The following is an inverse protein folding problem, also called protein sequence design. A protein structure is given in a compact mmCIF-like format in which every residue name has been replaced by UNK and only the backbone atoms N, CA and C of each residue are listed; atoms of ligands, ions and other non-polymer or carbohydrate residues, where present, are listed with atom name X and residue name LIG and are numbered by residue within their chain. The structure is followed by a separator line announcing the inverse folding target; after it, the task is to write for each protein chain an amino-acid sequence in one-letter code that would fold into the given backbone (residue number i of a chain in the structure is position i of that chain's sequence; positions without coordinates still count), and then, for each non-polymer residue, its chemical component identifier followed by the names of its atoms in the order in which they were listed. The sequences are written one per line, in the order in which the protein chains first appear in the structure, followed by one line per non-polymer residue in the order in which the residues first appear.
data_IF_579198408113
#
_entry.id   IF_579198408113
#
_cell.length_a   1.000
_cell.length_b   1.000
_cell.length_c   1.000
_cell.angle_alpha   90.00
_cell.angle_beta   90.00
_cell.angle_gamma   90.00
#
_symmetry.space_group_name_H-M   'P 1'
#
loop_
_entity.id
_entity.type
_entity.pdbx_description
1 polymer ?
#
# COMPACT_ATOMS: atom_id res chain seq x y z
N UNK A 1 -20.77 -20.56 -12.81
CA UNK A 1 -19.71 -19.39 -12.70
C UNK A 1 -19.02 -19.37 -11.26
N UNK A 2 -19.74 -19.36 -9.99
CA UNK A 2 -19.29 -18.57 -8.40
C UNK A 2 -18.68 -20.58 -8.17
N UNK A 3 -19.39 -21.31 -8.17
CA UNK A 3 -18.73 -22.43 -7.96
C UNK A 3 -17.48 -22.90 -8.81
N UNK A 4 -17.65 -22.67 -9.70
CA UNK A 4 -16.35 -22.86 -10.71
C UNK A 4 -15.18 -22.48 -9.64
N UNK A 5 -15.28 -21.20 -9.23
CA UNK A 5 -14.29 -20.37 -9.12
C UNK A 5 -14.21 -21.28 -7.69
N UNK A 6 -14.61 -21.45 -6.66
CA UNK A 6 -14.48 -21.46 -5.34
C UNK A 6 -14.10 -23.04 -5.74
N UNK A 7 -14.03 -23.97 -6.55
CA UNK A 7 -13.41 -25.37 -7.09
C UNK A 7 -12.49 -25.04 -7.58
N UNK A 8 -12.05 -24.18 -8.49
CA UNK A 8 -10.93 -23.93 -8.77
C UNK A 8 -9.61 -23.60 -7.80
N UNK A 9 -10.10 -22.62 -7.11
CA UNK A 9 -8.89 -22.59 -5.85
C UNK A 9 -8.63 -23.16 -5.27
N UNK A 10 -10.19 -23.93 -4.47
CA UNK A 10 -9.71 -25.13 -3.66
C UNK A 10 -8.49 -26.22 -4.60
N UNK A 11 -8.87 -26.35 -5.55
CA UNK A 11 -7.95 -27.10 -6.58
C UNK A 11 -6.70 -27.24 -6.36
N UNK A 12 -6.14 -25.55 -6.34
CA UNK A 12 -4.60 -25.41 -6.33
C UNK A 12 -4.11 -24.75 -5.15
N UNK A 13 -5.37 -25.06 -3.86
CA UNK A 13 -4.64 -23.82 -2.51
C UNK A 13 -3.66 -24.70 -2.43
N UNK A 14 -2.79 -25.20 -2.42
CA UNK A 14 -1.41 -25.99 -2.17
C UNK A 14 -0.32 -25.73 -3.01
N UNK A 15 -1.00 -25.04 -4.56
CA UNK A 15 -0.08 -24.01 -5.18
C UNK A 15 0.15 -22.45 -4.17
N UNK A 16 -0.93 -22.39 -3.49
CA UNK A 16 -0.90 -21.03 -2.51
C UNK A 16 -0.32 -20.84 -1.41
N UNK A 17 -0.46 -21.83 -0.98
CA UNK A 17 0.42 -21.76 0.28
C UNK A 17 1.94 -22.30 0.07
N UNK A 18 2.33 -22.85 -0.97
CA UNK A 18 3.63 -22.84 -1.58
C UNK A 18 3.61 -21.44 -2.24
N UNK A 19 3.31 -20.98 -2.55
CA UNK A 19 3.64 -19.28 -2.78
C UNK A 19 3.92 -18.70 -1.61
N UNK A 20 2.81 -18.44 -0.46
CA UNK A 20 3.01 -18.31 0.57
C UNK A 20 4.38 -18.83 1.65
N UNK A 21 4.32 -19.56 1.60
CA UNK A 21 6.09 -20.51 2.27
C UNK A 21 6.88 -20.01 1.64
N UNK A 22 6.64 -19.87 -0.12
CA UNK A 22 8.26 -19.47 -0.58
C UNK A 22 8.69 -18.11 -0.73
N UNK A 23 7.60 -17.02 -0.43
CA UNK A 23 8.42 -15.60 0.03
C UNK A 23 8.31 -15.33 1.58
N UNK A 24 8.01 -16.30 2.47
CA UNK A 24 7.88 -16.07 3.34
C UNK A 24 9.65 -16.31 4.27
N UNK A 25 10.14 -17.47 3.20
CA UNK A 25 11.48 -18.07 3.70
C UNK A 25 12.36 -17.46 2.67
N UNK A 26 12.26 -16.50 1.70
CA UNK A 26 13.02 -15.86 1.17
C UNK A 26 12.77 -14.17 0.69
N UNK A 27 12.73 -13.93 2.20
CA UNK A 27 12.12 -12.40 2.11
C UNK A 27 13.46 -11.11 1.63
N UNK A 28 12.77 -10.89 0.90
CA UNK A 28 13.21 -9.55 -0.09
C UNK A 28 12.85 -8.31 -0.30
N UNK A 29 13.94 -7.36 0.01
CA UNK A 29 13.31 -6.27 0.79
C UNK A 29 13.23 -4.93 -0.68
N UNK A 30 12.52 -3.68 -0.51
CA UNK A 30 12.01 -2.69 -1.16
C UNK A 30 12.95 -2.83 -2.60
N UNK A 31 12.64 -3.05 -3.82
CA UNK A 31 12.51 -3.17 -5.31
C UNK A 31 13.97 -4.07 -5.47
N UNK A 32 14.32 -5.56 -4.77
CA UNK A 32 14.95 -6.28 -4.59
C UNK A 32 14.30 -7.32 -4.69
N UNK A 33 13.11 -7.84 -4.71
CA UNK A 33 12.38 -8.66 -4.79
C UNK A 33 12.56 -9.95 -5.96
N UNK A 34 13.59 -10.03 -6.12
CA UNK A 34 13.89 -10.67 -7.86
C UNK A 34 13.37 -11.89 -7.35
N UNK A 35 13.63 -12.91 -6.49
CA UNK A 35 12.63 -14.03 -6.44
C UNK A 35 11.75 -14.14 -6.06
N UNK A 36 10.71 -13.51 -5.15
CA UNK A 36 9.94 -13.77 -5.14
C UNK A 36 8.73 -13.07 -6.28
N UNK A 37 8.74 -11.66 -7.19
CA UNK A 37 8.63 -11.42 -8.33
C UNK A 37 8.82 -12.53 -9.36
N UNK A 38 10.26 -13.06 -9.84
CA UNK A 38 10.22 -14.47 -10.63
C UNK A 38 9.03 -15.31 -10.50
N UNK A 39 9.15 -15.88 -8.77
CA UNK A 39 7.96 -17.16 -8.38
C UNK A 39 6.75 -16.79 -8.79
N UNK A 40 6.29 -15.69 -8.71
CA UNK A 40 4.93 -14.86 -8.77
C UNK A 40 4.44 -14.84 -10.37
N UNK A 41 5.46 -14.53 -10.93
CA UNK A 41 5.47 -14.52 -12.57
C UNK A 41 5.54 -16.07 -13.08
N UNK A 42 6.31 -17.22 -12.77
CA UNK A 42 5.79 -18.24 -13.42
C UNK A 42 5.22 -18.54 -12.99
N UNK A 43 4.26 -18.81 -11.94
CA UNK A 43 3.02 -19.30 -11.43
C UNK A 43 1.89 -18.60 -12.30
N UNK A 44 1.67 -17.26 -12.65
CA UNK A 44 1.11 -16.23 -13.47
C UNK A 44 1.27 -17.30 -14.99
N UNK A 45 2.30 -16.79 -15.25
CA UNK A 45 2.59 -17.59 -16.92
C UNK A 45 2.11 -18.75 -16.85
N UNK A 46 2.55 -19.65 -16.25
CA UNK A 46 1.84 -21.23 -16.03
C UNK A 46 0.28 -21.26 -16.00
N UNK A 47 -0.31 -20.14 -15.79
CA UNK A 47 -1.90 -20.33 -15.86
C UNK A 47 -2.47 -19.42 -16.44
N UNK A 48 -1.82 -19.19 -18.02
CA UNK A 48 -2.20 -18.53 -19.23
C UNK A 48 -2.52 -17.17 -19.24
N UNK A 49 -1.79 -16.14 -17.93
CA UNK A 49 -1.19 -14.90 -18.09
C UNK A 49 -0.41 -14.75 -18.65
N UNK A 50 -0.83 -13.30 -19.51
CA UNK A 50 0.61 -12.40 -20.45
C UNK A 50 0.81 -11.45 -19.31
N UNK A 51 1.86 -11.99 -19.00
CA UNK A 51 3.25 -11.17 -18.48
C UNK A 51 4.14 -9.90 -19.15
N UNK A 52 4.16 -8.87 -18.47
CA UNK A 52 4.68 -8.19 -18.75
C UNK A 52 5.72 -7.53 -17.84
N UNK A 53 7.05 -7.96 -17.77
CA UNK A 53 8.01 -7.74 -16.74
C UNK A 53 8.54 -6.61 -16.77
N UNK A 54 9.34 -6.17 -15.64
CA UNK A 54 10.22 -4.82 -15.72
C UNK A 54 9.02 -3.64 -15.72
N UNK A 55 7.74 -3.79 -14.99
CA UNK A 55 6.79 -2.78 -15.50
C UNK A 55 6.89 -1.46 -15.16
N UNK A 56 6.86 -0.05 -15.62
CA UNK A 56 7.21 1.15 -15.39
C UNK A 56 8.82 1.18 -15.15
N UNK A 57 9.28 0.42 -16.14
CA UNK A 57 10.80 0.89 -15.48
C UNK A 57 11.06 0.22 -14.29
N UNK A 58 10.82 -0.32 -13.51
CA UNK A 58 10.81 -0.95 -12.37
C UNK A 58 11.19 -2.60 -12.26
N UNK A 59 12.40 -3.02 -12.44
CA UNK A 59 13.04 -4.65 -12.34
C UNK A 59 12.25 -5.56 -11.93
N UNK A 60 11.31 -5.31 -10.42
CA UNK A 60 10.54 -5.96 -9.85
C UNK A 60 9.28 -6.10 -9.71
N UNK A 61 8.76 -4.92 -10.47
CA UNK A 61 7.26 -4.82 -11.10
C UNK A 61 6.98 -5.81 -12.14
N UNK A 62 5.75 -6.28 -12.16
CA UNK A 62 4.86 -6.67 -13.66
C UNK A 62 3.88 -6.43 -13.72
N UNK A 63 2.95 -6.74 -15.02
CA UNK A 63 1.87 -6.84 -15.09
C UNK A 63 0.96 -7.66 -15.69
N UNK A 64 0.41 -8.29 -15.18
CA UNK A 64 0.17 -9.45 -15.47
C UNK A 64 -1.47 -9.49 -15.86
N UNK A 65 -1.99 -10.17 -17.17
CA UNK A 65 -3.61 -10.36 -17.38
C UNK A 65 -4.25 -11.71 -18.16
N UNK A 66 -4.93 -11.66 -17.95
CA UNK A 66 -5.79 -12.92 -18.57
C UNK A 66 -6.98 -12.21 -19.18
N UNK A 67 -7.27 -12.80 -20.14
CA UNK A 67 -8.94 -11.96 -20.65
C UNK A 67 -8.43 -10.69 -21.37
N UNK A 68 -9.62 -10.27 -22.68
CA UNK A 68 -9.39 -9.19 -23.32
C UNK A 68 -10.76 -8.19 -23.15
N UNK A 69 -10.70 -7.00 -22.91
CA UNK A 69 -11.85 -5.82 -22.63
C UNK A 69 -11.81 -5.57 -21.74
N UNK A 70 -13.37 -4.82 -21.42
CA UNK A 70 -13.71 -4.39 -20.05
C UNK A 70 -15.10 -5.21 -19.56
N UNK A 71 -15.30 -4.64 -17.92
CA UNK A 71 -14.34 -4.19 -17.12
C UNK A 71 -13.09 -5.13 -16.69
N UNK A 72 -11.98 -4.80 -16.19
CA UNK A 72 -10.97 -4.86 -16.25
C UNK A 72 -10.35 -4.49 -14.89
N UNK A 73 -10.51 -6.19 -13.87
CA UNK A 73 -10.34 -6.08 -12.37
C UNK A 73 -9.03 -6.57 -12.13
N UNK A 74 -8.32 -5.30 -11.49
CA UNK A 74 -7.06 -4.92 -10.95
C UNK A 74 -6.25 -5.62 -9.86
N UNK A 75 -6.07 -6.89 -9.21
CA UNK A 75 -5.41 -7.15 -7.98
C UNK A 75 -4.04 -6.61 -7.62
N UNK A 76 -3.94 -5.57 -6.81
CA UNK A 76 -2.29 -5.20 -6.22
C UNK A 76 -2.25 -6.38 -5.40
N UNK A 77 -0.79 -7.24 -5.68
CA UNK A 77 -0.12 -7.69 -5.26
C UNK A 77 1.47 -7.23 -4.89
N UNK A 78 1.68 -7.75 -3.71
CA UNK A 78 2.84 -7.01 -2.24
C UNK A 78 3.46 -7.80 -2.00
N UNK A 79 4.57 -8.18 -1.84
CA UNK A 79 5.46 -9.26 -2.10
C UNK A 79 6.58 -8.90 -1.11
N UNK A 80 6.85 -7.58 -1.02
CA UNK A 80 7.69 -7.42 -0.21
C UNK A 80 7.90 -7.55 1.17
N UNK A 81 9.32 -7.53 1.49
CA UNK A 81 9.83 -7.52 3.24
C UNK A 81 10.28 -7.16 3.97
N UNK A 82 10.71 -6.73 5.18
CA UNK A 82 11.62 -5.82 5.71
C UNK A 82 13.09 -6.60 6.05
N UNK A 83 14.45 -5.96 5.39
CA UNK A 83 15.50 -6.52 5.97
C UNK A 83 15.80 -7.18 7.08
N UNK A 84 15.40 -7.09 8.29
CA UNK A 84 15.90 -7.62 9.52
C UNK A 84 14.60 -8.48 10.00
N UNK A 85 13.51 -7.95 10.02
CA UNK A 85 12.24 -8.93 10.45
C UNK A 85 11.48 -9.60 9.51
N UNK A 86 11.64 -10.07 8.30
CA UNK A 86 11.11 -10.53 7.03
C UNK A 86 9.08 -9.80 7.00
N UNK A 87 8.84 -10.80 6.48
CA UNK A 87 7.12 -10.17 6.57
C UNK A 87 6.47 -10.09 7.44
N UNK A 88 6.59 -9.09 8.29
CA UNK A 88 6.19 -8.90 9.47
C UNK A 88 5.00 -7.84 9.13
N UNK A 89 4.29 -7.62 7.84
CA UNK A 89 3.22 -6.98 7.29
C UNK A 89 2.53 -8.00 6.47
N UNK A 90 2.93 -8.69 6.62
CA UNK A 90 2.20 -10.18 6.02
C UNK A 90 1.69 -10.26 4.37
N UNK A 91 2.97 -9.50 4.13
CA UNK A 91 3.19 -9.28 2.56
C UNK A 91 3.07 -10.57 1.65
N UNK A 92 3.52 -11.81 2.32
CA UNK A 92 3.09 -13.06 1.84
C UNK A 92 2.10 -13.47 0.95
N UNK A 93 1.28 -13.28 2.69
CA UNK A 93 0.00 -13.69 2.56
C UNK A 93 -1.00 -13.09 1.41
N UNK A 94 -0.79 -11.63 1.10
CA UNK A 94 -1.31 -10.43 0.39
C UNK A 94 -0.94 -10.43 -0.93
N UNK A 95 -0.28 -11.28 -1.04
CA UNK A 95 0.20 -11.82 -2.58
C UNK A 95 -0.17 -13.06 -3.38
N UNK A 96 -0.03 -13.70 -2.16
CA UNK A 96 -1.20 -15.30 -1.94
C UNK A 96 -2.57 -15.19 -2.33
N UNK A 97 -3.68 -14.18 -1.33
CA UNK A 97 -4.61 -13.68 -1.72
C UNK A 97 -4.63 -13.63 -2.99
N UNK A 98 -4.12 -12.12 -3.53
CA UNK A 98 -3.74 -11.54 -4.95
C UNK A 98 -4.19 -12.75 -6.16
N UNK A 99 -2.54 -13.53 -6.01
CA UNK A 99 -2.93 -14.08 -6.76
C UNK A 99 -4.01 -15.15 -7.01
N UNK A 100 -4.41 -16.05 -5.55
CA UNK A 100 -5.70 -16.86 -5.79
C UNK A 100 -6.94 -16.11 -6.41
N UNK A 101 -7.56 -15.36 -5.91
CA UNK A 101 -8.05 -14.07 -6.47
C UNK A 101 -8.09 -14.47 -7.62
N UNK A 102 -7.18 -13.62 -8.81
CA UNK A 102 -6.52 -13.72 -9.96
C UNK A 102 -7.23 -15.11 -10.88
N UNK A 103 -6.33 -16.32 -10.41
CA UNK A 103 -6.14 -17.23 -10.53
C UNK A 103 -7.83 -18.00 -10.58
N UNK A 104 -8.53 -17.32 -9.76
CA UNK A 104 -10.18 -18.13 -9.63
C UNK A 104 -10.70 -17.34 -10.48
N UNK A 105 -10.71 -16.08 -10.63
CA UNK A 105 -11.76 -15.35 -11.34
C UNK A 105 -11.40 -15.59 -13.20
N UNK A 106 -10.15 -15.75 -13.19
CA UNK A 106 -9.16 -16.20 -14.63
C UNK A 106 -9.81 -17.12 -15.50
N UNK A 107 -10.69 -18.24 -14.00
CA UNK A 107 -11.05 -19.52 -14.85
C UNK A 107 -13.00 -19.21 -15.85
N UNK A 108 -13.31 -18.02 -15.17
CA UNK A 108 -14.61 -17.70 -16.03
C UNK A 108 -14.54 -16.74 -16.98
N UNK A 109 -13.13 -15.84 -17.44
CA UNK A 109 -13.22 -14.86 -17.97
C UNK A 109 -13.83 -14.88 -19.56
N UNK A 110 -12.97 -16.47 -20.33
CA UNK A 110 -13.46 -16.91 -21.14
C UNK A 110 -14.97 -16.94 -21.60
N UNK A 111 -16.08 -16.95 -20.48
CA UNK A 111 -17.43 -17.41 -20.44
C UNK A 111 -18.22 -15.56 -20.34
N UNK A 112 -17.46 -14.76 -19.96
CA UNK A 112 -18.42 -13.75 -19.09
C UNK A 112 -17.38 -12.58 -19.44
N UNK A 113 -16.78 -12.48 -20.33
CA UNK A 113 -15.76 -11.40 -21.31
C UNK A 113 -15.13 -10.45 -20.06
N UNK A 114 -14.46 -9.55 -20.27
CA UNK A 114 -13.44 -9.12 -19.34
C UNK A 114 -12.11 -8.89 -19.14
N UNK A 115 -11.49 -8.07 -18.17
CA UNK A 115 -10.13 -9.07 -18.03
C UNK A 115 -9.69 -9.08 -16.35
N UNK A 116 -8.81 -9.95 -16.26
CA UNK A 116 -8.34 -10.39 -14.88
C UNK A 116 -6.79 -9.73 -14.97
N UNK A 117 -6.62 -8.43 -14.17
CA UNK A 117 -4.82 -7.97 -13.72
C UNK A 117 -4.55 -8.40 -12.55
N UNK A 118 -3.14 -8.84 -12.42
CA UNK A 118 -2.84 -8.57 -11.41
C UNK A 118 -1.88 -7.40 -12.06
N UNK A 119 -1.29 -6.75 -10.53
CA UNK A 119 -0.01 -5.30 -11.04
C UNK A 119 0.39 -6.25 -9.43
N UNK A 120 1.95 -6.58 -9.66
CA UNK A 120 2.99 -6.69 -8.88
C UNK A 120 3.87 -5.34 -8.38
N UNK A 121 3.43 -5.31 -7.12
CA UNK A 121 3.55 -4.06 -6.63
C UNK A 121 5.08 -4.07 -5.73
N UNK A 122 6.10 -4.19 -6.14
CA UNK A 122 7.66 -3.96 -5.04
C UNK A 122 7.28 -2.72 -4.50
N UNK A 123 8.30 -2.60 -3.11
CA UNK A 123 8.41 -1.63 -2.07
C UNK A 123 7.25 -1.72 -1.21
N UNK A 124 7.20 -0.79 -0.22
CA UNK A 124 6.36 -0.63 1.04
C UNK A 124 5.85 0.42 1.05
N UNK A 125 4.86 0.53 1.52
CA UNK A 125 3.96 1.78 2.20
C UNK A 125 4.70 3.37 0.97
N UNK A 126 4.92 4.45 1.43
CA UNK A 126 5.62 5.57 0.93
C UNK A 126 6.45 5.61 -0.09
N UNK A 127 7.09 4.57 -0.10
CA UNK A 127 8.05 3.97 -1.34
C UNK A 127 7.85 3.33 -1.75
N UNK A 128 6.12 2.07 -1.97
CA UNK A 128 5.70 1.24 -2.83
C UNK A 128 5.36 1.93 -4.39
N UNK A 129 5.51 1.02 -5.03
CA UNK A 129 5.79 1.40 -6.97
C UNK A 129 4.16 1.65 -7.50
N UNK A 130 3.45 1.59 -6.41
CA UNK A 130 2.26 2.12 -6.64
C UNK A 130 2.07 3.44 -7.17
N UNK A 131 2.96 4.38 -6.93
CA UNK A 131 2.94 5.91 -6.52
C UNK A 131 3.89 6.05 -7.96
N UNK A 132 4.50 5.53 -8.17
CA UNK A 132 5.47 5.76 -9.76
C UNK A 132 4.83 5.05 -10.23
N UNK A 133 4.13 4.13 -10.64
CA UNK A 133 3.22 3.61 -11.74
C UNK A 133 1.92 3.99 -11.79
N UNK A 134 1.79 5.24 -10.77
CA UNK A 134 0.11 6.39 -10.93
C UNK A 134 0.82 7.58 -11.67
N UNK A 135 1.89 8.12 -11.65
CA UNK A 135 2.74 8.87 -11.96
C UNK A 135 2.89 8.86 -13.49
N UNK A 136 3.16 7.40 -14.03
CA UNK A 136 3.31 6.69 -15.21
C UNK A 136 1.93 6.88 -16.04
N UNK A 137 0.44 7.05 -14.87
CA UNK A 137 -0.71 6.87 -15.96
C UNK A 137 -1.08 5.25 -16.21
N UNK A 138 -0.38 4.56 -15.82
CA UNK A 138 -0.24 3.15 -16.01
C UNK A 138 -1.57 2.72 -15.31
N UNK A 139 -2.31 3.03 -14.66
CA UNK A 139 -3.59 2.71 -13.78
C UNK A 139 -5.40 3.13 -14.61
N UNK A 140 -4.70 4.39 -15.79
CA UNK A 140 -6.11 4.97 -16.47
C UNK A 140 -6.45 3.41 -17.21
N UNK A 141 -6.48 2.73 -17.64
CA UNK A 141 -7.05 1.42 -18.11
C UNK A 141 -7.77 0.36 -17.09
N UNK A 142 -7.64 0.82 -16.05
CA UNK A 142 -8.21 -0.21 -15.23
C UNK A 142 -9.64 0.44 -14.87
N UNK A 143 -10.31 -0.46 -14.57
CA UNK A 143 -12.24 0.04 -14.21
C UNK A 143 -11.74 0.00 -12.75
N UNK A 144 -11.44 -1.10 -11.78
CA UNK A 144 -11.66 -1.20 -10.65
C UNK A 144 -10.44 -2.10 -9.98
N UNK A 145 -10.00 -1.02 -8.73
CA UNK A 145 -9.17 -2.11 -8.09
C UNK A 145 -8.90 -2.55 -6.56
N UNK A 146 -8.47 -4.07 -6.58
CA UNK A 146 -8.78 -4.55 -4.77
C UNK A 146 -7.28 -4.83 -4.63
N UNK A 147 -6.95 -4.13 -3.22
CA UNK A 147 -5.95 -4.44 -2.88
C UNK A 147 -6.05 -5.05 -1.49
N UNK A 148 -5.88 -6.22 -1.32
CA UNK A 148 -6.07 -6.60 0.54
C UNK A 148 -4.86 -6.67 1.07
N UNK A 149 -5.45 -6.37 2.29
CA UNK A 149 -4.05 -6.44 3.14
C UNK A 149 -4.34 -7.22 4.65
N UNK A 150 -3.13 -7.75 4.50
CA UNK A 150 -3.23 -8.90 5.94
C UNK A 150 -3.60 -7.78 7.48
N UNK A 151 -3.83 -7.96 8.74
CA UNK A 151 -4.77 -7.47 9.87
C UNK A 151 -4.55 -8.56 10.97
N UNK A 152 -4.99 -8.56 12.36
CA UNK A 152 -5.03 -8.71 12.89
C UNK A 152 -6.93 -9.02 13.17
N UNK A 153 -7.55 -8.40 12.75
CA UNK A 153 -8.65 -8.44 12.48
C UNK A 153 -9.36 -7.98 10.89
N UNK A 154 -10.47 -8.17 10.65
CA UNK A 154 -11.41 -8.23 9.20
C UNK A 154 -12.14 -7.19 9.54
N UNK A 155 -11.80 -6.12 8.13
CA UNK A 155 -12.60 -4.76 8.46
C UNK A 155 -12.61 -4.37 6.79
N UNK A 156 -14.04 -3.58 6.78
CA UNK A 156 -14.22 -2.81 5.72
C UNK A 156 -12.81 -1.75 5.21
N UNK A 157 -12.97 -1.44 4.36
CA UNK A 157 -11.63 -0.96 3.50
C UNK A 157 -12.36 0.82 4.01
N UNK A 158 -11.51 1.33 4.92
CA UNK A 158 -11.33 2.68 5.32
C UNK A 158 -10.22 3.74 4.95
N UNK A 159 -10.22 4.93 5.44
CA UNK A 159 -8.93 5.46 4.83
C UNK A 159 -7.80 5.34 5.05
N UNK A 160 -7.20 6.48 5.14
CA UNK A 160 -5.69 6.39 4.99
C UNK A 160 -5.18 7.93 5.36
N UNK A 161 -4.12 8.36 5.83
CA UNK A 161 -3.71 9.91 5.97
C UNK A 161 -3.09 10.18 4.51
N UNK A 162 -3.03 11.49 3.91
CA UNK A 162 -2.15 11.88 2.87
C UNK A 162 -0.71 12.11 3.78
N UNK A 163 0.65 12.29 3.30
CA UNK A 163 2.10 12.30 3.67
C UNK A 163 2.75 13.05 2.73
N UNK A 164 3.15 13.64 3.35
CA UNK A 164 4.43 14.96 2.35
C UNK A 164 5.37 14.48 3.27
N UNK A 165 7.05 13.75 2.80
CA UNK A 165 8.08 13.88 3.14
C UNK A 165 8.99 14.88 3.21
N UNK A 166 9.04 15.68 4.48
CA UNK A 166 10.17 17.23 4.26
C UNK A 166 11.43 16.55 5.06
N UNK A 167 12.30 17.30 4.54
CA UNK A 167 13.64 17.20 4.62
C UNK A 167 14.65 18.42 4.66
N UNK A 168 14.80 19.05 6.07
CA UNK A 168 15.90 20.53 6.09
C UNK A 168 16.94 19.63 6.15
N UNK A 169 18.08 20.29 5.89
CA UNK A 169 19.32 20.66 5.85
C UNK A 169 19.96 22.27 6.65
N UNK A 170 20.74 22.20 7.60
CA UNK A 170 21.07 23.46 7.93
C UNK A 170 22.92 23.46 7.69
N UNK A 171 23.43 24.06 6.55
CA UNK A 171 24.32 24.43 6.14
C UNK A 171 25.35 25.30 7.58
N UNK A 172 25.79 24.41 8.32
CA UNK A 172 26.54 25.34 9.47
C UNK A 172 28.11 25.90 9.49
N UNK A 173 28.25 27.00 8.83
CA UNK A 173 29.75 27.42 9.32
C UNK A 173 30.31 27.74 10.42
N UNK A 174 30.26 27.06 11.59
CA UNK A 174 29.99 28.31 12.41
C UNK A 174 29.55 27.28 13.70
N UNK A 175 30.52 27.17 14.40
CA UNK A 175 30.19 26.20 15.68
C UNK A 175 28.67 26.48 16.86
N UNK A 176 27.99 26.57 16.59
CA UNK A 176 26.57 26.66 16.67
C UNK A 176 26.10 24.87 16.68
N UNK A 177 25.39 24.90 17.63
CA UNK A 177 25.11 23.32 17.45
C UNK A 177 23.46 23.45 16.62
N UNK A 178 23.74 22.70 15.27
CA UNK A 178 23.01 22.39 14.35
C UNK A 178 21.44 21.56 14.62
N UNK A 179 21.63 21.07 16.31
CA UNK A 179 21.14 20.71 17.18
C UNK A 179 20.12 21.19 17.90
N UNK A 180 20.08 22.36 17.71
CA UNK A 180 19.48 23.28 18.90
C UNK A 180 18.70 23.82 17.88
N UNK A 181 19.33 24.50 16.86
CA UNK A 181 18.64 24.83 15.75
C UNK A 181 17.38 23.81 15.41
N UNK A 182 17.62 22.81 15.24
CA UNK A 182 15.91 22.05 14.66
C UNK A 182 15.67 21.67 16.06
N UNK A 183 15.95 21.61 17.24
CA UNK A 183 15.14 22.03 18.30
C UNK A 183 14.20 23.12 18.41
N UNK A 184 14.46 24.13 18.19
CA UNK A 184 14.29 25.37 18.29
C UNK A 184 12.72 25.53 17.05
N UNK A 185 13.33 24.95 15.60
CA UNK A 185 12.73 24.87 14.77
C UNK A 185 11.62 23.97 15.04
N UNK A 186 11.33 22.48 15.34
CA UNK A 186 10.50 21.49 16.26
C UNK A 186 9.52 22.25 16.89
N UNK A 187 10.18 22.85 18.10
CA UNK A 187 9.01 23.07 18.86
C UNK A 187 8.22 24.51 18.25
N UNK A 188 9.23 25.04 17.77
CA UNK A 188 8.28 26.17 17.06
C UNK A 188 6.98 25.49 15.82
N UNK A 189 7.44 24.48 15.23
CA UNK A 189 6.50 24.01 14.47
C UNK A 189 5.44 23.38 15.53
N UNK A 190 5.61 22.20 16.48
CA UNK A 190 4.78 21.83 17.57
C UNK A 190 3.96 22.65 17.86
N UNK A 191 3.87 24.07 18.13
CA UNK A 191 3.14 25.54 19.04
C UNK A 191 2.38 25.94 17.37
N UNK A 192 3.18 25.78 16.62
CA UNK A 192 2.12 26.15 15.24
C UNK A 192 0.89 25.41 15.29
N UNK A 193 1.42 23.97 15.22
CA UNK A 193 0.81 22.90 14.73
C UNK A 193 -0.80 22.93 15.83
N UNK A 194 -0.56 23.08 17.61
CA UNK A 194 -1.21 23.07 18.70
C UNK A 194 -1.96 23.76 18.29
N UNK A 195 -1.62 25.04 17.73
CA UNK A 195 -2.17 26.45 17.98
C UNK A 195 -3.93 26.42 16.61
N UNK A 196 -3.13 25.44 15.73
CA UNK A 196 -4.29 25.17 14.08
C UNK A 196 -4.97 24.11 14.76
N UNK A 197 -6.41 24.33 14.79
CA UNK A 197 -7.45 23.48 15.06
C UNK A 197 -7.52 22.32 13.67
N UNK A 198 -6.32 21.53 13.93
CA UNK A 198 -6.05 20.80 12.54
C UNK A 198 -6.06 19.10 12.47
N UNK A 199 -6.32 18.36 11.80
CA UNK A 199 -6.02 17.08 11.68
C UNK A 199 -4.65 16.77 11.23
N UNK A 200 -3.65 17.81 11.30
CA UNK A 200 -2.55 17.94 10.52
C UNK A 200 -1.30 17.53 11.98
N UNK A 201 -0.04 16.91 11.95
CA UNK A 201 0.48 16.25 12.42
C UNK A 201 2.09 16.53 12.35
N UNK A 202 3.00 16.59 12.88
CA UNK A 202 4.14 15.90 12.07
C UNK A 202 4.79 14.97 12.57
N UNK A 203 5.42 13.80 12.14
CA UNK A 203 5.47 12.67 12.95
C UNK A 203 7.10 11.81 11.95
N UNK A 204 7.27 10.84 12.58
CA UNK A 204 9.06 10.08 12.15
C UNK A 204 9.97 10.94 12.34
N UNK A 205 10.14 11.94 13.38
CA UNK A 205 10.79 13.01 13.45
C UNK A 205 12.52 12.55 13.34
N UNK A 206 13.58 12.18 12.43
CA UNK A 206 15.39 11.79 12.69
C UNK A 206 15.84 13.18 12.20
N UNK A 207 16.82 13.20 13.29
CA UNK A 207 17.84 14.05 12.86
C UNK A 207 19.12 13.45 12.85
N UNK A 208 20.02 13.41 11.62
CA UNK A 208 21.58 13.00 11.42
C UNK A 208 22.59 13.88 11.27
N UNK A 209 23.36 13.60 11.76
CA UNK A 209 24.33 14.46 11.87
C UNK A 209 25.40 14.16 10.18
N UNK A 210 25.64 14.73 9.00
CA UNK A 210 26.15 13.94 7.86
C UNK A 210 27.92 14.24 8.01
N UNK A 211 28.74 14.00 8.61
CA UNK A 211 30.08 14.38 8.59
C UNK A 211 30.46 13.81 7.25
N UNK A 212 31.24 14.86 6.39
CA UNK A 212 31.46 14.40 5.17
C UNK A 212 32.71 14.18 5.92
N UNK A 213 33.67 12.81 5.33
CA UNK A 213 34.89 11.96 5.51
C UNK A 213 36.30 12.88 5.13
N UNK A 214 36.25 14.25 5.20
CA UNK A 214 37.23 15.28 4.60
C UNK A 214 36.59 16.68 4.54
N UNK A 215 36.80 17.11 6.30
CA UNK A 215 37.24 18.34 6.72
C UNK A 215 35.98 19.71 6.53
N UNK A 216 35.75 20.10 7.60
CA UNK A 216 35.53 21.37 7.99
C UNK A 216 33.94 21.76 7.80
N UNK A 217 32.80 20.93 7.56
CA UNK A 217 31.65 21.78 7.24
C UNK A 217 30.60 20.49 8.21
N UNK A 218 30.08 20.40 9.03
CA UNK A 218 29.08 19.30 9.79
C UNK A 218 27.90 19.75 9.16
N UNK A 219 27.44 18.96 8.27
CA UNK A 219 26.00 19.20 7.93
C UNK A 219 25.41 17.94 8.40
N UNK A 220 24.30 18.65 9.18
CA UNK A 220 23.00 18.22 9.53
C UNK A 220 21.65 17.81 8.89
N UNK A 221 21.07 16.78 8.93
CA UNK A 221 19.41 16.80 8.28
C UNK A 221 18.50 16.38 9.24
N UNK A 222 17.69 16.89 9.48
CA UNK A 222 16.54 16.69 9.56
C UNK A 222 15.04 16.17 8.79
N UNK A 223 14.91 15.20 8.77
CA UNK A 223 13.83 14.59 7.86
C UNK A 223 12.51 14.51 9.11
N UNK A 224 11.54 14.48 8.27
CA UNK A 224 9.79 14.58 8.82
C UNK A 224 8.53 13.85 7.88
N UNK A 225 7.59 13.30 8.35
CA UNK A 225 6.47 13.39 7.83
C UNK A 225 5.55 14.56 8.43
N UNK A 226 5.06 15.08 7.32
CA UNK A 226 3.78 15.91 7.58
C UNK A 226 2.41 14.97 6.83
N UNK A 227 1.91 14.87 7.90
CA UNK A 227 0.63 14.22 7.78
C UNK A 227 -0.67 14.94 7.99
N UNK A 228 -1.79 14.28 6.78
CA UNK A 228 -2.48 15.24 6.82
C UNK A 228 -4.11 14.13 6.66
N UNK A 229 -5.13 14.91 7.20
CA UNK A 229 -6.20 14.16 6.61
C UNK A 229 -6.65 13.65 4.97
N UNK A 230 -6.29 14.69 4.37
CA UNK A 230 -6.05 14.95 2.94
C UNK A 230 -4.92 15.69 2.05
N UNK A 231 -4.59 15.27 1.06
CA UNK A 231 -3.69 16.06 0.50
C UNK A 231 -3.76 17.53 0.47
N UNK A 232 -4.94 18.12 -0.16
CA UNK A 232 -4.96 19.67 0.36
C UNK A 232 -4.65 20.40 1.04
N UNK A 233 -5.32 19.52 2.42
CA UNK A 233 -4.82 19.72 3.77
C UNK A 233 -3.08 19.99 3.97
N UNK A 234 -2.66 19.08 3.60
CA UNK A 234 -1.41 18.96 3.95
C UNK A 234 -0.30 19.88 3.04
N UNK A 235 -0.41 20.36 2.15
CA UNK A 235 0.24 21.06 0.92
C UNK A 235 -0.41 22.63 1.42
N UNK A 236 -1.26 23.23 2.00
CA UNK A 236 -1.99 24.38 2.69
C UNK A 236 -0.72 23.98 3.93
N UNK A 237 -0.74 23.19 5.14
CA UNK A 237 0.06 23.42 5.83
C UNK A 237 1.86 23.36 5.41
N UNK A 238 2.22 22.12 4.38
CA UNK A 238 3.76 22.18 3.83
C UNK A 238 4.18 23.92 3.71
N UNK A 239 3.09 24.78 3.05
CA UNK A 239 4.03 25.95 2.41
C UNK A 239 3.96 27.09 3.80
N UNK A 240 2.95 26.49 5.00
CA UNK A 240 2.84 27.76 5.96
C UNK A 240 4.41 26.90 7.21
N UNK A 241 4.66 25.88 6.97
CA UNK A 241 5.66 25.14 7.61
C UNK A 241 7.23 25.54 6.74
N UNK A 242 6.86 25.84 5.71
CA UNK A 242 8.26 26.00 5.04
C UNK A 242 8.49 28.12 5.71
N UNK A 243 7.25 28.25 5.00
CA UNK A 243 7.31 30.00 5.23
C UNK A 243 8.10 30.30 6.48
N UNK A 244 7.21 29.39 7.89
CA UNK A 244 8.47 29.38 9.67
C UNK A 244 9.27 28.96 9.54
N UNK A 245 9.70 27.83 8.30
CA UNK A 245 11.42 27.36 8.92
C UNK A 245 11.78 28.10 8.10
N UNK A 246 11.70 29.19 6.78
CA UNK A 246 12.39 30.04 5.87
C UNK A 246 12.50 31.28 7.51
N UNK A 247 11.68 31.83 8.01
CA UNK A 247 11.05 33.24 9.23
C UNK A 247 12.60 32.78 10.24
N UNK A 248 12.54 31.86 10.77
CA UNK A 248 13.52 30.95 11.78
C UNK A 248 14.66 30.75 11.17
N UNK A 249 15.35 30.56 10.13
CA UNK A 249 16.54 30.59 9.86
C UNK A 249 17.24 31.66 9.66
N UNK A 250 16.17 32.70 8.82
CA UNK A 250 16.67 33.96 8.90
C UNK A 250 16.99 34.71 10.49
N UNK A 251 16.11 34.59 11.31
CA UNK A 251 16.30 34.94 12.52
C UNK A 251 17.50 34.23 13.44
N UNK A 252 17.83 33.34 12.70
CA UNK A 252 19.21 32.02 13.66
C UNK A 252 20.70 32.42 12.66
N UNK A 253 20.08 33.42 11.72
CA UNK A 253 21.61 33.80 10.50
C UNK A 253 21.90 32.33 10.09
N UNK A 254 21.12 31.05 9.77
CA UNK A 254 21.67 29.66 8.94
C UNK A 254 20.63 29.25 7.99
N UNK A 255 22.14 29.52 6.62
CA UNK A 255 20.85 29.10 5.90
C UNK A 255 20.74 27.79 5.48
N UNK A 256 19.19 27.31 5.61
CA UNK A 256 18.43 25.92 5.09
C UNK A 256 18.44 25.70 3.72
N UNK A 257 18.43 24.17 3.60
CA UNK A 257 17.73 23.82 2.02
C UNK A 257 17.02 22.96 2.53
N UNK A 258 15.67 23.46 1.96
CA UNK A 258 14.25 22.58 2.25
C UNK A 258 13.92 21.24 0.50
N UNK A 259 14.31 20.20 1.35
CA UNK A 259 13.56 19.29 -0.12
C UNK A 259 12.26 18.58 0.62
N UNK A 260 11.99 17.90 -0.41
CA UNK A 260 11.56 16.65 -0.30
C UNK A 260 12.35 15.24 -0.19
N UNK A 261 12.06 14.06 0.42
CA UNK A 261 13.01 13.12 0.54
C UNK A 261 12.85 11.59 -0.06
N UNK A 262 10.81 11.41 -0.40
CA UNK A 262 10.77 10.57 -0.94
C UNK A 262 9.55 11.19 -1.79
N UNK A 263 8.50 10.58 -2.70
CA UNK A 263 7.42 11.04 -3.05
C UNK A 263 6.22 11.30 -2.16
N UNK A 264 5.48 12.43 -1.92
CA UNK A 264 4.38 12.79 -1.43
C UNK A 264 3.23 11.51 -1.72
N UNK A 265 2.65 10.89 -0.57
CA UNK A 265 1.28 10.11 -1.02
C UNK A 265 -0.02 11.02 -0.53
N UNK A 266 -1.16 11.04 -1.35
CA UNK A 266 -1.93 11.02 -1.02
C UNK A 266 -3.18 10.13 -0.01
N UNK A 267 -4.26 10.28 0.75
CA UNK A 267 -5.03 9.43 1.48
C UNK A 267 -5.89 8.50 0.55
N UNK A 268 -5.88 7.39 0.67
CA UNK A 268 -6.92 6.50 0.44
C UNK A 268 -8.60 7.07 0.55
N UNK A 269 -9.19 7.26 -1.06
CA UNK A 269 -10.29 7.32 -1.20
C UNK A 269 -11.44 6.31 -1.31
N UNK A 270 -11.53 5.58 -0.08
CA UNK A 270 -12.23 3.89 -0.34
C UNK A 270 -13.77 4.17 -1.09
N UNK A 271 -14.11 3.85 -2.13
CA UNK A 271 -15.04 3.47 -2.87
C UNK A 271 -16.16 2.19 -1.78
N UNK A 272 -16.92 3.17 -1.56
CA UNK A 272 -18.04 2.05 -0.43
C UNK A 272 -18.76 1.42 -1.12
N UNK A 273 -19.81 1.68 -1.84
CA UNK A 273 -20.06 0.39 -2.51
C UNK A 273 -19.41 -0.98 -3.10
N UNK A 274 -18.06 -0.38 -3.86
CA UNK A 274 -16.85 -1.99 -3.87
C UNK A 274 -16.87 -2.34 -2.98
N UNK A 275 -16.62 -1.68 -1.33
CA UNK A 275 -16.28 -2.08 -0.46
C UNK A 275 -17.59 -3.24 0.54
N UNK A 276 -18.08 -2.54 0.54
CA UNK A 276 -19.67 -3.21 1.18
C UNK A 276 -20.20 -4.83 0.24
N UNK A 277 -19.95 -4.80 -0.75
CA UNK A 277 -19.85 -6.03 -2.30
C UNK A 277 -19.16 -6.75 -1.61
N UNK A 278 -17.81 -6.42 -1.51
CA UNK A 278 -16.94 -7.70 -0.62
C UNK A 278 -16.98 -8.15 0.49
N UNK A 279 -17.21 -7.00 1.80
CA UNK A 279 -17.47 -7.09 3.19
C UNK A 279 -18.86 -8.46 2.65
N UNK A 280 -20.00 -8.23 2.14
CA UNK A 280 -20.62 -9.29 1.55
C UNK A 280 -20.57 -10.79 1.43
N UNK A 281 -19.64 -10.43 0.22
CA UNK A 281 -18.97 -11.35 -0.66
C UNK A 281 -18.06 -12.41 0.68
N UNK A 282 -17.33 -11.63 1.70
CA UNK A 282 -16.45 -12.16 2.51
C UNK A 282 -17.48 -12.65 3.77
N UNK A 283 -18.41 -12.31 3.84
CA UNK A 283 -19.37 -13.48 4.54
C UNK A 283 -19.73 -14.70 4.32
N UNK A 284 -20.46 -14.60 2.84
CA UNK A 284 -20.63 -15.33 2.14
C UNK A 284 -19.34 -16.99 1.80
N UNK A 285 -18.20 -16.30 1.73
CA UNK A 285 -17.10 -17.06 1.94
C UNK A 285 -16.47 -17.61 3.09
N UNK A 286 -17.36 -17.28 4.53
CA UNK A 286 -17.36 -17.82 5.65
C UNK A 286 -16.09 -16.93 6.26
N UNK A 287 -15.88 -15.55 6.16
CA UNK A 287 -15.35 -14.58 6.72
C UNK A 287 -16.40 -13.51 7.22
N UNK A 288 -17.03 -14.36 8.67
CA UNK A 288 -18.28 -13.34 9.25
C UNK A 288 -17.90 -12.04 10.04
N UNK A 289 -17.06 -12.34 11.09
CA UNK A 289 -16.53 -10.78 11.78
C UNK A 289 -15.84 -10.04 11.15
N UNK A 290 -16.46 -8.92 10.31
CA UNK A 290 -15.87 -7.89 9.80
C UNK A 290 -16.57 -6.17 10.68
N UNK A 291 -15.80 -6.08 11.02
CA UNK A 291 -16.13 -4.84 11.61
C UNK A 291 -16.06 -3.37 10.48
N UNK A 292 -16.44 -2.37 10.74
CA UNK A 292 -16.75 -1.22 9.78
C UNK A 292 -15.29 -0.93 9.72
N UNK A 293 -15.19 0.33 8.74
CA UNK A 293 -13.46 0.54 8.37
C UNK A 293 -13.40 0.62 9.23
N UNK A 294 -11.79 0.88 8.91
CA UNK A 294 -10.33 1.11 9.90
C UNK A 294 -9.82 2.10 9.08
N UNK A 295 -9.43 3.00 9.87
CA UNK A 295 -8.89 4.29 9.14
C UNK A 295 -7.42 3.91 10.01
N UNK A 296 -6.61 3.97 8.48
CA UNK A 296 -4.63 4.51 8.45
C UNK A 296 -4.11 5.16 9.28
N UNK A 297 -3.50 5.36 10.28
CA UNK A 297 -2.87 6.66 10.40
C UNK A 297 -1.50 6.55 9.54
N UNK A 298 -1.37 5.94 8.64
CA UNK A 298 -0.29 5.73 7.46
C UNK A 298 -0.96 6.10 6.41
N UNK A 299 0.30 6.72 5.61
CA UNK A 299 0.18 6.85 4.14
C UNK A 299 0.18 5.80 3.41
N UNK A 300 -0.63 5.21 2.42
CA UNK A 300 -0.59 4.07 1.58
C UNK A 300 -0.27 4.63 0.36
N UNK A 301 0.68 3.36 -0.65
CA UNK A 301 1.06 3.96 -1.86
C UNK A 301 -0.46 4.17 -2.80
N UNK A 302 -1.31 3.26 -2.37
CA UNK A 302 -2.76 2.88 -3.15
C UNK A 302 -3.42 3.93 -2.84
N UNK A 303 -3.21 5.38 -2.22
CA UNK A 303 -4.28 6.38 -2.23
C UNK A 303 -3.72 7.27 -3.44
N UNK A 304 -2.82 7.06 -3.97
CA UNK A 304 -2.65 7.70 -5.13
C UNK A 304 -3.88 7.40 -6.36
N UNK A 305 -3.26 5.79 -6.38
CA UNK A 305 -4.12 4.99 -7.18
C UNK A 305 -6.07 5.77 -7.13
N UNK A 306 -6.34 5.48 -5.77
CA UNK A 306 -7.97 5.75 -5.62
C UNK A 306 -8.38 6.83 -6.27
N UNK A 307 -7.71 8.09 -6.24
CA UNK A 307 -7.63 9.32 -6.77
C UNK A 307 -8.00 9.17 -8.37
N UNK A 308 -7.78 8.41 -9.15
CA UNK A 308 -7.86 7.75 -10.65
C UNK A 308 -9.21 6.77 -11.03
N UNK A 309 -8.87 5.71 -10.13
CA UNK A 309 -9.81 4.53 -10.14
C UNK A 309 -10.79 3.89 -9.02
N UNK A 310 -11.76 3.47 -8.91
CA UNK A 310 -12.48 2.67 -7.90
C UNK A 310 -11.66 1.99 -6.99
N UNK A 311 -11.29 1.85 -5.66
CA UNK A 311 -10.14 1.48 -5.30
C UNK A 311 -11.04 0.72 -3.92
N UNK A 312 -10.40 -0.12 -3.19
CA UNK A 312 -10.60 -0.71 -1.74
C UNK A 312 -9.18 -1.41 -1.20
N UNK A 313 -9.11 -1.56 0.12
CA UNK A 313 -8.13 -1.68 1.12
C UNK A 313 -8.64 -2.40 2.39
N UNK A 314 -9.30 -3.78 1.93
CA UNK A 314 -9.85 -4.60 3.09
C UNK A 314 -8.51 -5.04 3.76
N UNK A 315 -8.99 -4.87 5.11
CA UNK A 315 -8.41 -5.70 6.04
C UNK A 315 -8.55 -7.26 5.89
N UNK A 316 -7.90 -7.88 6.08
CA UNK A 316 -7.99 -9.50 6.25
C UNK A 316 -7.56 -9.83 7.57
N UNK A 317 -7.77 -11.13 8.68
CA UNK A 317 -7.08 -11.20 9.49
C UNK A 317 -6.74 -12.63 9.06
N UNK A 318 -5.19 -12.55 9.99
CA UNK A 318 -4.89 -13.89 9.77
C UNK A 318 -4.29 -14.55 10.95
N UNK A 319 -5.19 -14.06 11.91
CA UNK A 319 -4.49 -14.84 13.28
C UNK A 319 -6.00 -14.30 14.34
N UNK A 320 -6.27 -15.59 15.30
CA UNK A 320 -7.23 -15.63 16.23
C UNK A 320 -6.61 -14.57 17.52
N UNK A 321 -5.58 -14.33 17.76
CA UNK A 321 -4.79 -13.67 18.69
C UNK A 321 -4.74 -12.33 18.30
N UNK A 322 -6.04 -11.28 19.09
CA UNK A 322 -5.92 -9.91 18.37
C UNK A 322 -5.11 -8.81 19.44
N UNK A 323 -4.52 -10.04 20.23
CA UNK A 323 -3.27 -8.78 20.77
C UNK A 323 -2.00 -9.16 20.39
N UNK A 324 -1.85 -9.29 19.00
CA UNK A 324 -0.98 -9.48 18.01
C UNK A 324 -0.42 -8.12 17.82
N UNK A 325 0.55 -7.29 18.00
CA UNK A 325 0.81 -6.40 17.11
C UNK A 325 1.40 -6.25 15.57
N UNK A 326 0.44 -5.99 14.65
CA UNK A 326 1.04 -5.69 12.96
C UNK A 326 1.52 -4.12 13.06
N UNK A 327 2.86 -4.34 12.37
CA UNK A 327 3.37 -5.05 12.25
C UNK A 327 4.16 -5.04 13.57
N UNK A 328 4.83 -6.63 13.55
CA UNK A 328 5.54 -7.43 14.47
C UNK A 328 6.39 -8.74 13.80
N UNK A 329 7.09 -9.73 14.49
CA UNK A 329 7.72 -10.75 13.99
C UNK A 329 6.79 -11.64 14.44
N UNK A 330 6.08 -11.57 15.42
CA UNK A 330 5.30 -12.44 16.01
C UNK A 330 3.71 -12.40 15.05
N UNK A 331 3.19 -10.98 14.10
CA UNK A 331 2.48 -11.25 12.95
C UNK A 331 2.91 -11.97 12.20
N UNK A 332 4.45 -11.82 11.63
CA UNK A 332 5.13 -12.85 10.56
C UNK A 332 4.55 -14.15 10.84
N UNK A 333 5.00 -14.44 12.12
CA UNK A 333 5.04 -15.96 12.41
C UNK A 333 2.93 -16.89 12.56
N UNK A 334 2.17 -15.45 12.13
CA UNK A 334 0.61 -15.80 11.98
C UNK A 334 0.18 -16.34 10.94
N UNK A 335 1.72 -15.90 9.56
CA UNK A 335 1.52 -16.44 8.19
C UNK A 335 1.25 -17.61 8.13
N UNK A 336 1.93 -18.13 8.62
CA UNK A 336 2.29 -19.91 8.70
C UNK A 336 1.35 -20.93 9.23
N UNK A 337 0.18 -20.46 9.99
CA UNK A 337 -0.55 -21.06 10.96
C UNK A 337 -2.09 -21.74 9.80
N UNK A 338 -2.41 -22.77 10.25
CA UNK A 338 -3.89 -23.05 9.59
C UNK A 338 -4.79 -22.36 9.36
N UNK A 339 -4.59 -21.46 10.68
CA UNK A 339 -5.97 -20.03 10.28
C UNK A 339 -5.69 -19.29 9.29
N UNK A 340 -4.39 -19.16 8.88
CA UNK A 340 -4.25 -17.75 8.54
C UNK A 340 -4.28 -18.85 6.59
N UNK A 341 -4.43 -19.52 6.52
CA UNK A 341 -3.88 -20.90 5.13
C UNK A 341 -5.48 -20.86 5.02
N UNK A 342 -6.38 -20.85 6.02
CA UNK A 342 -8.01 -21.27 5.55
C UNK A 342 -8.33 -19.57 4.89
N UNK A 343 -7.66 -18.80 5.93
CA UNK A 343 -8.13 -17.40 5.29
C UNK A 343 -7.94 -16.41 3.99
N UNK A 344 -6.50 -17.05 4.07
CA UNK A 344 -6.08 -17.20 2.07
C UNK A 344 -7.44 -17.37 1.14
N UNK A 345 -7.95 -18.73 1.19
CA UNK A 345 -8.42 -19.39 0.37
C UNK A 345 -10.06 -18.81 0.59
N UNK A 346 -10.68 -18.68 1.84
CA UNK A 346 -11.88 -17.79 1.76
C UNK A 346 -11.79 -16.16 1.51
N UNK A 347 -10.64 -15.36 1.79
CA UNK A 347 -10.45 -13.99 1.28
C UNK A 347 -10.13 -13.97 -0.53
N UNK A 348 -10.02 -15.13 -1.00
CA UNK A 348 -9.69 -15.50 -2.38
C UNK A 348 -10.52 -15.61 -2.94
N UNK A 349 -11.62 -16.26 -2.64
CA UNK A 349 -12.78 -16.42 -3.14
C UNK A 349 -13.48 -15.34 -3.18
N UNK A 350 -13.37 -14.65 -2.03
CA UNK A 350 -14.68 -13.37 -1.98
C UNK A 350 -13.85 -12.55 -3.23
N UNK A 351 -13.15 -12.18 -3.24
CA UNK A 351 -12.19 -11.42 -3.82
C UNK A 351 -12.55 -11.57 -4.87
N UNK A 352 -12.45 -13.02 -5.30
CA UNK A 352 -12.69 -12.89 -6.99
C UNK A 352 -14.60 -13.25 -7.26
N UNK A 353 -15.01 -13.77 -6.57
CA UNK A 353 -16.44 -13.30 -6.70
C UNK A 353 -16.92 -12.11 -6.79
N UNK A 354 -16.36 -11.22 -6.14
CA UNK A 354 -16.35 -9.54 -5.75
C UNK A 354 -16.30 -9.64 -7.91
N UNK A 355 -14.87 -9.65 -8.04
CA UNK A 355 -14.61 -9.51 -9.35
C UNK A 355 -15.61 -10.01 -10.83
N UNK A 356 -15.88 -10.77 -10.17
CA UNK A 356 -17.43 -11.61 -11.00
C UNK A 356 -18.78 -10.95 -11.00
N UNK A 357 -18.75 -10.47 -9.67
CA UNK A 357 -20.54 -10.05 -9.52
C UNK A 357 -19.92 -8.67 -10.44
N UNK A 358 -19.09 -7.91 -10.24
CA UNK A 358 -19.04 -6.88 -10.84
C UNK A 358 -19.07 -6.70 -12.59
N UNK A 359 -18.39 -7.98 -13.53
CA UNK A 359 -18.23 -7.89 -14.52
C UNK A 359 -19.45 -8.74 -15.03
N UNK A 360 -20.33 -9.55 -14.21
CA UNK A 360 -21.87 -9.60 -14.66
C UNK A 360 -22.73 -8.53 -14.14
N UNK A 361 -22.75 -7.63 -13.94
CA UNK A 361 -23.40 -6.72 -13.28
C UNK A 361 -22.96 -5.57 -13.75
N UNK A 362 -23.91 -4.79 -14.78
CA UNK A 362 -23.37 -3.18 -15.39
C UNK A 362 -24.03 -2.45 -14.59
N UNK A 363 -24.59 -2.68 -13.72
CA UNK A 363 -25.58 -1.53 -12.71
C UNK A 363 -24.58 -1.31 -11.71
N UNK A 364 -23.86 -2.50 -11.01
CA UNK A 364 -23.36 -2.28 -9.98
C UNK A 364 -22.05 -1.83 -9.98
N UNK A 365 -21.33 -1.86 -11.56
CA UNK A 365 -20.24 -1.28 -12.18
C UNK A 365 -20.27 0.25 -12.42
N UNK A 366 -21.51 0.61 -12.82
CA UNK A 366 -21.92 1.89 -12.97
C UNK A 366 -21.40 2.94 -11.59
N UNK A 367 -22.31 2.41 -10.55
CA UNK A 367 -22.82 2.77 -9.16
C UNK A 367 -21.54 2.87 -8.61
N UNK A 368 -20.71 1.99 -8.59
CA UNK A 368 -18.87 1.74 -8.16
C UNK A 368 -18.28 2.93 -9.23
N UNK A 369 -19.06 3.57 -10.58
CA UNK A 369 -17.75 4.42 -11.22
C UNK A 369 -18.25 5.48 -10.91
N UNK A 370 -19.34 5.92 -10.91
CA UNK A 370 -19.93 7.55 -9.98
C UNK A 370 -19.86 7.59 -8.79
N UNK A 371 -19.32 6.68 -7.71
CA UNK A 371 -18.98 7.26 -6.67
C UNK A 371 -17.59 7.92 -6.75
N UNK A 372 -16.57 7.60 -7.72
CA UNK A 372 -15.35 7.61 -7.50
C UNK A 372 -15.49 9.79 -8.20
N UNK A 373 -16.21 9.69 -8.94
CA UNK A 373 -17.17 11.57 -9.27
C UNK A 373 -17.27 12.91 -8.22
#
# INVERSE_FOLDING_TARGET
MKQEIISYIDSIKDDIYDLSNYLYNNPETNYKEYKGSAYIINMLKTHGFNVKENYCNIPTAFYAQCGIGHPKICYICKYTATEKSGHVFGNNVNASISIASALGLSKVISKIGGSVIVLGCPGEYSNGAELTITKEKCFEDIDIIIAPHCDVTNAESGTSMAIIPIKIKYNNNNNNSSLESYLFVFNSLNHLLKGLTTNCFIDNISINNVSPSNNSFLQSEAKFYLKATTINEAEIFEKKIIELIHSLSQIMSIPEEISLFELPSQELLTNKSLSRLLAHNLKESGIINIVCCKNSSYGLGIGAISHLTPCIYPSISITENKLINCPSPSFALETQTEFCKNNIIKAANALAITGLDIIEKQDLLREITIELK
#
